data_IF_144588075504
#
_entry.id   IF_144588075504
#
_cell.length_a   1.000
_cell.length_b   1.000
_cell.length_c   1.000
_cell.angle_alpha   90.00
_cell.angle_beta   90.00
_cell.angle_gamma   90.00
#
_symmetry.space_group_name_H-M   'P 1'
#
loop_
_entity.id
_entity.type
_entity.pdbx_description
1 polymer ?
#
# COMPACT_ATOMS: atom_id res chain seq x y z
N UNK A 1 -27.48 11.81 -18.62
CA UNK A 1 -28.05 10.41 -17.92
C UNK A 1 -26.46 9.96 -17.23
N UNK A 2 -27.10 9.70 -16.00
CA UNK A 2 -25.76 9.29 -14.81
C UNK A 2 -25.80 7.69 -15.42
N UNK A 3 -24.60 6.98 -15.46
CA UNK A 3 -24.68 5.85 -15.57
C UNK A 3 -25.10 5.07 -14.37
N UNK A 4 -25.66 3.97 -14.66
CA UNK A 4 -25.96 2.96 -13.85
C UNK A 4 -25.13 2.22 -13.53
N UNK A 5 -23.57 1.99 -14.21
CA UNK A 5 -22.66 1.60 -13.62
C UNK A 5 -21.60 2.27 -12.38
N UNK A 6 -21.69 3.64 -12.46
CA UNK A 6 -21.32 4.66 -11.73
C UNK A 6 -21.79 4.73 -10.26
N UNK A 7 -23.23 4.85 -10.46
CA UNK A 7 -23.96 4.44 -8.64
C UNK A 7 -23.91 3.61 -8.31
N UNK A 8 -24.01 2.44 -8.73
CA UNK A 8 -23.68 1.07 -8.48
C UNK A 8 -22.43 0.76 -7.81
N UNK A 9 -21.24 1.55 -8.70
CA UNK A 9 -19.72 1.29 -8.28
C UNK A 9 -19.58 2.33 -6.58
N UNK A 10 -20.10 3.65 -6.58
CA UNK A 10 -20.25 4.47 -5.69
C UNK A 10 -20.85 3.80 -3.94
N UNK A 11 -21.93 2.73 -4.41
CA UNK A 11 -22.60 1.97 -3.59
C UNK A 11 -21.98 1.18 -2.84
N UNK A 12 -21.05 0.25 -3.77
CA UNK A 12 -20.09 -0.74 -3.05
C UNK A 12 -18.82 0.07 -2.40
N UNK A 13 -18.38 1.03 -3.19
CA UNK A 13 -16.90 2.00 -2.51
C UNK A 13 -17.60 2.45 -1.34
N UNK A 14 -18.63 3.21 -0.92
CA UNK A 14 -19.46 3.11 0.28
C UNK A 14 -19.41 2.33 1.67
N UNK A 15 -19.46 0.65 0.79
CA UNK A 15 -19.67 -0.07 2.06
C UNK A 15 -18.51 -0.70 2.24
N UNK A 16 -17.07 -0.46 1.56
CA UNK A 16 -15.77 -0.21 2.42
C UNK A 16 -15.41 0.52 2.84
N UNK A 17 -16.91 1.68 3.55
CA UNK A 17 -16.29 2.59 4.44
C UNK A 17 -15.79 3.42 4.05
N UNK A 18 -15.82 3.99 2.66
CA UNK A 18 -14.45 5.18 2.23
C UNK A 18 -15.58 6.59 2.58
N UNK A 19 -14.40 7.67 2.71
CA UNK A 19 -15.02 8.77 2.77
C UNK A 19 -15.31 9.34 1.71
N UNK A 20 -16.55 10.33 1.18
CA UNK A 20 -17.19 10.76 0.01
C UNK A 20 -16.14 11.75 -1.20
N UNK A 21 -15.14 11.90 -0.51
CA UNK A 21 -14.11 12.97 -1.02
C UNK A 21 -13.13 11.53 -1.80
N UNK A 22 -12.53 10.50 -0.87
CA UNK A 22 -11.77 9.51 -1.45
C UNK A 22 -12.45 8.93 -2.95
N UNK A 23 -13.87 8.29 -2.68
CA UNK A 23 -14.67 8.07 -3.48
C UNK A 23 -14.82 8.93 -4.99
N UNK A 24 -15.27 9.76 -4.43
CA UNK A 24 -15.06 10.76 -5.52
C UNK A 24 -13.87 11.15 -6.46
N UNK A 25 -12.87 10.86 -5.51
CA UNK A 25 -11.40 11.22 -6.60
C UNK A 25 -11.20 9.74 -6.72
N UNK A 26 -11.47 8.84 -6.54
CA UNK A 26 -11.10 7.42 -7.06
C UNK A 26 -11.95 7.27 -8.98
N UNK A 27 -13.04 7.62 -8.91
CA UNK A 27 -13.75 7.72 -9.85
C UNK A 27 -13.39 8.71 -10.94
N UNK A 28 -12.56 9.95 -10.38
CA UNK A 28 -12.12 10.50 -11.12
C UNK A 28 -10.82 10.37 -12.04
N UNK A 29 -10.03 9.69 -10.96
CA UNK A 29 -8.81 9.23 -11.25
C UNK A 29 -8.31 7.50 -12.18
N UNK A 30 -9.40 6.54 -11.88
CA UNK A 30 -9.13 5.44 -12.61
C UNK A 30 -10.53 5.15 -13.68
N UNK A 31 -10.28 4.47 -14.83
CA UNK A 31 -11.63 3.86 -15.38
C UNK A 31 -12.48 3.05 -14.47
N UNK A 32 -13.69 3.35 -14.53
CA UNK A 32 -14.87 2.67 -14.21
C UNK A 32 -14.64 1.14 -14.01
N UNK A 33 -14.44 0.47 -15.09
CA UNK A 33 -13.98 -0.64 -15.70
C UNK A 33 -13.02 -1.60 -14.87
N UNK A 34 -12.10 -0.22 -14.43
CA UNK A 34 -11.16 -0.96 -13.29
C UNK A 34 -11.37 -0.93 -12.09
N UNK A 35 -12.44 -0.19 -12.09
CA UNK A 35 -12.34 0.14 -10.20
C UNK A 35 -13.51 -1.45 -10.13
N UNK A 36 -14.43 -1.73 -10.89
CA UNK A 36 -15.69 -2.73 -10.98
C UNK A 36 -14.87 -4.40 -11.14
N UNK A 37 -13.44 -4.24 -12.00
CA UNK A 37 -12.74 -5.27 -11.74
C UNK A 37 -11.60 -5.56 -10.42
N UNK A 38 -11.63 -4.93 -9.94
CA UNK A 38 -10.93 -4.94 -8.62
C UNK A 38 -12.03 -5.27 -7.30
N UNK A 39 -12.78 -4.25 -6.95
CA UNK A 39 -14.31 -4.76 -6.44
C UNK A 39 -14.80 -5.98 -6.15
N UNK A 40 -14.84 -6.86 -7.46
CA UNK A 40 -15.24 -7.87 -8.09
C UNK A 40 -14.35 -8.93 -7.56
N UNK A 41 -12.65 -8.71 -7.80
CA UNK A 41 -11.72 -9.63 -6.97
C UNK A 41 -11.53 -9.58 -5.44
N UNK A 42 -12.10 -8.56 -4.95
CA UNK A 42 -12.00 -8.09 -3.68
C UNK A 42 -13.43 -9.12 -3.08
N UNK A 43 -14.14 -9.21 -3.77
CA UNK A 43 -15.52 -9.75 -3.31
C UNK A 43 -15.51 -11.55 -3.47
N UNK A 44 -14.19 -12.22 -4.43
CA UNK A 44 -13.47 -13.07 -4.25
C UNK A 44 -12.53 -13.49 -3.01
N UNK A 45 -12.09 -12.19 -2.83
CA UNK A 45 -11.29 -12.59 -1.94
C UNK A 45 -11.28 -11.85 -0.36
N UNK A 46 -12.89 -13.08 0.09
CA UNK A 46 -12.76 -12.47 1.17
C UNK A 46 -12.51 -12.33 2.92
N UNK A 47 -10.98 -12.99 2.64
CA UNK A 47 -10.10 -12.64 4.14
C UNK A 47 -9.49 -11.73 3.87
N UNK A 48 -9.63 -10.41 3.18
CA UNK A 48 -8.61 -9.18 3.82
C UNK A 48 -9.55 -8.36 4.41
N UNK A 49 -8.64 -8.05 5.60
CA UNK A 49 -8.45 -7.50 7.04
C UNK A 49 -8.94 -6.18 6.35
N UNK A 50 -8.06 -5.90 5.46
CA UNK A 50 -8.68 -4.10 5.35
C UNK A 50 -8.96 -3.52 3.88
N UNK A 51 -10.23 -3.85 3.43
CA UNK A 51 -10.78 -4.20 1.66
C UNK A 51 -10.54 -2.41 1.32
N UNK A 52 -10.66 -1.54 1.62
CA UNK A 52 -10.62 -0.24 1.69
C UNK A 52 -8.99 -0.09 1.13
N UNK A 53 -7.61 -0.18 2.13
CA UNK A 53 -6.53 -0.42 1.96
C UNK A 53 -5.90 -0.98 0.72
N UNK A 54 -6.52 -2.36 0.51
CA UNK A 54 -6.19 -3.36 -0.69
C UNK A 54 -6.74 -2.38 -2.32
N UNK A 55 -7.75 -1.64 -1.92
CA UNK A 55 -8.57 -1.28 -2.96
C UNK A 55 -7.68 -0.64 -3.49
N UNK A 56 -7.10 0.43 -2.98
CA UNK A 56 -6.53 2.17 -3.18
C UNK A 56 -4.67 1.38 -3.51
N UNK A 57 -4.11 0.11 -3.20
CA UNK A 57 -3.14 -0.14 -3.50
C UNK A 57 -3.09 -1.18 -4.81
N UNK A 58 -4.32 -1.71 -5.01
CA UNK A 58 -4.56 -2.47 -6.37
C UNK A 58 -4.57 -1.74 -7.53
N UNK A 59 -5.52 -0.56 -7.24
CA UNK A 59 -5.49 0.14 -8.69
C UNK A 59 -4.39 1.23 -8.53
N UNK A 60 -3.66 1.19 -7.81
CA UNK A 60 -2.18 1.75 -7.98
C UNK A 60 -1.26 1.08 -8.51
N UNK A 61 -1.14 -0.45 -7.98
CA UNK A 61 -0.34 -0.90 -8.88
C UNK A 61 -0.45 -1.45 -10.41
N UNK A 62 -1.66 -1.20 -10.47
CA UNK A 62 -2.19 -1.72 -12.29
C UNK A 62 -1.55 -0.08 -12.92
N UNK A 63 -1.28 0.68 -12.28
CA UNK A 63 -0.82 2.36 -12.89
C UNK A 63 0.53 2.16 -12.94
N UNK A 64 1.46 1.38 -12.20
CA UNK A 64 2.73 1.48 -12.18
C UNK A 64 3.38 0.80 -12.89
N UNK A 65 2.63 -0.53 -13.27
CA UNK A 65 3.37 -1.54 -14.18
C UNK A 65 1.94 -1.87 -15.18
N UNK A 66 1.95 -1.30 -15.90
CA UNK A 66 0.68 -1.95 -17.05
C UNK A 66 1.01 -3.62 -17.91
N UNK A 67 2.11 -4.23 -17.40
CA UNK A 67 2.67 -5.07 -18.50
C UNK A 67 2.47 -6.53 -17.88
N UNK A 68 1.80 -6.45 -16.67
CA UNK A 68 1.03 -8.02 -15.86
C UNK A 68 -0.15 -8.66 -15.86
N UNK A 69 -1.10 -8.33 -16.86
CA UNK A 69 -2.24 -8.80 -17.36
C UNK A 69 -2.32 -9.92 -17.84
N UNK A 70 -1.48 -10.76 -16.87
CA UNK A 70 -1.62 -12.35 -17.27
C UNK A 70 -2.39 -12.77 -15.59
N UNK A 71 -3.52 -13.10 -16.16
CA UNK A 71 -4.43 -13.99 -15.45
C UNK A 71 -3.25 -15.41 -14.85
N UNK A 72 -3.43 -14.90 -13.37
CA UNK A 72 -2.80 -16.08 -12.29
C UNK A 72 -3.94 -16.03 -11.74
N UNK A 73 -4.90 -16.59 -11.82
CA UNK A 73 -5.72 -17.55 -10.84
C UNK A 73 -4.99 -18.90 -10.36
N UNK A 74 -4.60 -18.31 -8.88
CA UNK A 74 -4.04 -19.18 -8.00
C UNK A 74 -4.20 -19.02 -6.73
N UNK A 75 -5.10 -20.08 -6.24
CA UNK A 75 -5.05 -20.32 -4.88
C UNK A 75 -3.60 -20.63 -4.22
N UNK A 76 -3.00 -19.37 -3.39
CA UNK A 76 -2.67 -20.41 -1.98
C UNK A 76 -1.89 -19.45 -1.23
N UNK A 77 -2.91 -19.02 0.09
CA UNK A 77 -2.52 -18.83 1.21
C UNK A 77 -1.04 -18.65 1.75
N UNK A 78 0.20 -18.00 1.49
CA UNK A 78 1.34 -18.46 1.91
C UNK A 78 2.02 -16.68 2.08
N UNK A 79 1.96 -16.56 2.92
CA UNK A 79 2.91 -15.44 4.02
C UNK A 79 4.07 -15.64 3.64
N UNK A 80 5.01 -14.53 2.70
CA UNK A 80 6.19 -14.47 2.85
C UNK A 80 6.15 -12.94 2.45
N UNK A 81 7.25 -12.43 3.55
CA UNK A 81 7.42 -11.26 3.48
C UNK A 81 8.36 -11.20 2.43
N UNK A 82 8.55 -10.21 1.20
CA UNK A 82 9.50 -10.19 0.09
C UNK A 82 9.73 -8.81 0.08
N UNK A 83 11.14 -7.64 0.53
CA UNK A 83 11.21 -6.51 0.66
C UNK A 83 12.14 -6.43 -1.02
N UNK A 84 11.32 -5.30 -1.59
CA UNK A 84 11.57 -4.73 -2.41
C UNK A 84 11.75 -3.30 -2.58
N UNK A 85 12.68 -2.57 -2.24
CA UNK A 85 12.81 -1.77 -2.64
C UNK A 85 13.11 -1.50 -3.90
N UNK A 86 13.02 -0.34 -4.89
CA UNK A 86 13.67 0.51 -5.27
C UNK A 86 13.31 2.23 -4.96
N UNK A 87 14.36 3.17 -4.66
CA UNK A 87 14.40 4.78 -5.57
C UNK A 87 13.68 5.94 -4.85
N UNK A 88 13.77 6.75 -4.08
CA UNK A 88 14.49 7.97 -4.32
C UNK A 88 13.85 8.77 -5.29
N UNK A 89 12.38 9.36 -5.03
CA UNK A 89 12.18 10.82 -5.54
C UNK A 89 11.81 11.10 -5.05
N UNK A 90 12.05 12.15 -3.39
CA UNK A 90 11.33 12.83 -2.69
C UNK A 90 10.81 14.29 -3.43
N UNK A 91 9.82 14.04 -3.94
CA UNK A 91 9.20 15.29 -4.54
C UNK A 91 8.58 16.18 -3.48
N UNK A 92 8.73 17.13 -2.91
CA UNK A 92 8.40 18.22 -1.57
C UNK A 92 7.19 18.08 -2.04
N UNK A 93 6.13 17.96 -0.75
CA UNK A 93 4.94 18.31 -0.02
C UNK A 93 4.88 18.69 1.02
N UNK A 94 4.70 19.85 1.70
CA UNK A 94 5.00 20.62 2.91
C UNK A 94 4.11 19.89 4.18
N UNK A 95 5.09 19.18 4.92
CA UNK A 95 4.43 18.48 5.96
C UNK A 95 4.60 19.99 7.10
N UNK A 96 2.94 20.50 7.22
CA UNK A 96 3.08 20.98 8.66
C UNK A 96 3.48 20.50 9.37
N UNK A 97 4.06 21.03 10.29
CA UNK A 97 4.75 20.88 11.64
C UNK A 97 3.81 20.53 13.04
N UNK A 98 3.73 19.54 13.90
CA UNK A 98 3.08 19.79 15.12
C UNK A 98 4.32 19.90 16.09
N UNK A 99 4.68 21.03 16.62
CA UNK A 99 5.73 21.44 17.57
C UNK A 99 5.20 20.20 18.94
N UNK A 100 6.93 20.26 19.66
CA UNK A 100 6.68 19.78 20.60
C UNK A 100 6.57 18.67 21.68
N UNK A 101 6.99 17.11 21.78
CA UNK A 101 7.59 17.11 23.19
C UNK A 101 9.40 16.50 23.00
N UNK A 102 10.06 17.39 24.07
CA UNK A 102 11.49 17.09 24.41
C UNK A 102 11.35 15.36 25.26
N UNK A 103 11.55 14.48 24.82
CA UNK A 103 12.38 13.26 25.65
C UNK A 103 12.79 12.37 25.12
N UNK A 104 14.16 12.19 25.86
CA UNK A 104 15.38 11.23 25.26
C UNK A 104 16.43 11.19 23.66
N UNK A 105 17.11 11.79 23.43
CA UNK A 105 17.99 12.03 22.93
C UNK A 105 18.77 10.56 22.81
N UNK A 106 17.91 9.52 22.36
CA UNK A 106 18.32 8.45 21.91
C UNK A 106 19.06 9.14 20.76
N UNK A 107 20.84 8.81 20.84
CA UNK A 107 21.30 9.50 19.66
C UNK A 107 21.22 8.53 18.36
N UNK A 108 20.61 9.29 17.48
CA UNK A 108 19.98 8.51 15.77
C UNK A 108 21.72 8.17 15.49
N UNK A 109 22.07 6.55 15.67
CA UNK A 109 23.20 6.40 14.85
C UNK A 109 23.28 7.28 14.02
N UNK A 110 24.48 7.31 13.21
CA UNK A 110 24.80 7.93 11.63
C UNK A 110 24.63 6.39 10.71
N UNK A 111 23.89 6.38 9.70
CA UNK A 111 23.51 4.85 8.90
C UNK A 111 24.78 4.50 9.02
N UNK A 112 26.44 4.40 8.53
CA UNK A 112 27.41 3.80 8.87
C UNK A 112 27.61 3.22 10.03
N UNK A 113 27.01 3.78 11.44
CA UNK A 113 27.30 3.16 12.47
C UNK A 113 25.78 2.41 12.75
N UNK A 114 24.87 2.38 12.45
CA UNK A 114 23.88 1.50 12.60
C UNK A 114 24.22 0.01 11.03
N UNK A 115 24.93 0.19 10.10
CA UNK A 115 25.55 -0.93 9.47
C UNK A 115 26.66 -1.14 9.88
N UNK A 116 27.51 -1.01 10.70
CA UNK A 116 28.35 -1.65 11.70
C UNK A 116 28.04 -2.24 12.65
N UNK A 117 26.86 -2.27 13.14
CA UNK A 117 26.20 -2.50 14.48
C UNK A 117 25.88 -3.89 13.95
N UNK A 118 24.86 -3.60 12.79
CA UNK A 118 24.07 -4.91 12.01
C UNK A 118 25.34 -5.85 11.75
N UNK A 119 26.40 -5.43 10.89
CA UNK A 119 27.74 -6.82 10.66
C UNK A 119 27.99 -7.38 11.96
N UNK A 120 28.16 -6.32 13.24
CA UNK A 120 28.66 -6.98 14.16
C UNK A 120 27.55 -7.83 15.23
N UNK A 121 26.44 -7.98 14.93
CA UNK A 121 24.91 -9.04 15.43
C UNK A 121 25.21 -9.79 14.35
N UNK A 122 25.40 -9.31 13.05
CA UNK A 122 25.19 -11.03 12.37
C UNK A 122 26.99 -11.80 12.45
N UNK A 123 28.31 -11.05 13.20
CA UNK A 123 28.92 -12.07 13.40
C UNK A 123 29.15 -12.77 14.64
N UNK A 124 28.25 -12.36 15.77
CA UNK A 124 28.27 -12.81 16.67
C UNK A 124 26.81 -14.04 16.65
N UNK A 125 26.07 -14.09 16.40
CA UNK A 125 25.18 -15.17 15.23
C UNK A 125 26.16 -15.98 14.89
N UNK A 126 26.53 -15.75 13.65
CA UNK A 126 27.48 -16.82 12.63
C UNK A 126 28.43 -17.76 13.72
N UNK A 127 29.09 -16.63 14.64
CA UNK A 127 30.25 -17.41 15.07
C UNK A 127 29.39 -18.50 16.57
N UNK A 128 28.48 -18.47 16.75
CA UNK A 128 27.92 -19.03 17.90
C UNK A 128 28.53 -19.14 19.68
N UNK A 129 28.48 -17.87 20.00
CA UNK A 129 29.09 -17.94 21.44
C UNK A 129 27.80 -17.45 22.40
#
# INVERSE_FOLDING_TARGET
>A
KKSLKEERIKEELIKLNLDKKSIDKIILNYPLKEIEEKLDLLEIKRNVINPAGWLITALQTNYLNPKSSKEENDKEEKTKKEEIQPENKRLKTGIVLPQKKEKEEKKRLSREEELEWIKKIRYNILEGK
#
